data_IF_642430290025
#
_entry.id   IF_642430290025
#
_cell.length_a   1.000
_cell.length_b   1.000
_cell.length_c   1.000
_cell.angle_alpha   90.00
_cell.angle_beta   90.00
_cell.angle_gamma   90.00
#
_symmetry.space_group_name_H-M   'P 1'
#
loop_
_entity.id
_entity.type
_entity.pdbx_description
1 polymer ?
#
# COMPACT_ATOMS: atom_id res chain seq x y z
N UNK A 1 60.41 -7.44 -45.58
CA UNK A 1 60.75 -6.00 -44.77
C UNK A 1 59.50 -5.78 -44.42
N UNK A 2 60.21 -5.68 -42.65
CA UNK A 2 59.37 -5.37 -41.60
C UNK A 2 58.34 -5.69 -40.52
N UNK A 3 58.71 -6.15 -39.80
CA UNK A 3 58.37 -5.90 -38.50
C UNK A 3 57.18 -4.54 -37.76
N UNK A 4 56.24 -5.55 -37.27
CA UNK A 4 56.19 -5.29 -35.42
C UNK A 4 54.59 -6.00 -35.09
N UNK A 5 55.00 -6.39 -34.29
CA UNK A 5 54.85 -6.37 -32.83
C UNK A 5 53.32 -5.52 -32.54
N UNK A 6 52.91 -6.49 -31.70
CA UNK A 6 52.32 -6.27 -30.23
C UNK A 6 50.62 -5.89 -30.88
N UNK A 7 49.36 -6.44 -30.71
CA UNK A 7 47.92 -5.98 -30.01
C UNK A 7 47.24 -6.95 -30.01
N UNK A 8 47.27 -7.52 -28.70
CA UNK A 8 46.06 -7.12 -27.52
C UNK A 8 45.48 -8.48 -27.23
N UNK A 9 45.23 -9.80 -26.66
CA UNK A 9 44.64 -9.20 -25.32
C UNK A 9 43.28 -9.11 -26.25
N UNK A 10 42.47 -10.39 -26.01
CA UNK A 10 40.89 -10.48 -25.59
C UNK A 10 40.32 -11.76 -26.77
N UNK A 11 40.62 -13.25 -26.46
CA UNK A 11 39.46 -13.79 -26.17
C UNK A 11 39.54 -14.46 -24.48
N UNK A 12 39.13 -13.18 -23.76
CA UNK A 12 38.51 -13.03 -22.58
C UNK A 12 37.16 -14.06 -22.66
N UNK A 13 36.91 -14.87 -22.13
CA UNK A 13 35.56 -15.35 -21.26
C UNK A 13 34.66 -15.60 -22.39
N UNK A 14 34.40 -16.58 -22.43
CA UNK A 14 33.25 -17.10 -22.96
C UNK A 14 31.90 -16.85 -22.45
N UNK A 15 31.45 -15.94 -22.07
CA UNK A 15 30.85 -15.30 -21.21
C UNK A 15 29.41 -16.19 -21.22
N UNK A 16 29.71 -16.81 -19.59
CA UNK A 16 28.72 -17.24 -18.74
C UNK A 16 27.87 -15.89 -18.46
N UNK A 17 27.04 -15.56 -19.69
CA UNK A 17 25.75 -14.72 -18.92
C UNK A 17 25.06 -15.81 -18.40
N UNK A 18 25.39 -16.33 -16.98
CA UNK A 18 24.24 -16.74 -15.99
C UNK A 18 23.25 -15.14 -15.92
N UNK A 19 22.12 -15.33 -16.83
CA UNK A 19 20.73 -14.84 -16.08
C UNK A 19 20.62 -14.86 -14.89
N UNK A 20 21.27 -14.41 -13.82
CA UNK A 20 20.76 -14.43 -12.81
C UNK A 20 19.79 -13.19 -12.87
N UNK A 21 18.25 -13.29 -13.79
CA UNK A 21 17.15 -13.14 -13.39
C UNK A 21 16.71 -13.78 -11.45
N UNK A 22 17.23 -13.22 -10.63
CA UNK A 22 16.84 -13.15 -9.42
C UNK A 22 15.18 -13.47 -9.50
N UNK A 23 15.13 -14.71 -9.26
CA UNK A 23 13.58 -14.75 -8.67
C UNK A 23 13.55 -14.06 -7.39
N UNK A 24 12.57 -12.93 -7.55
CA UNK A 24 12.06 -12.55 -6.68
C UNK A 24 11.05 -13.13 -6.07
N UNK A 25 11.75 -13.82 -4.74
CA UNK A 25 10.81 -14.92 -4.24
C UNK A 25 9.53 -14.15 -3.59
N UNK A 26 8.51 -14.19 -3.83
CA UNK A 26 7.26 -13.96 -2.77
C UNK A 26 7.51 -13.39 -1.68
N UNK A 27 8.02 -12.55 -0.88
CA UNK A 27 8.56 -12.31 0.48
C UNK A 27 7.15 -12.17 1.37
N UNK A 28 7.45 -13.76 2.42
CA UNK A 28 6.72 -14.13 3.43
C UNK A 28 5.82 -13.45 3.91
N UNK A 29 4.45 -13.48 4.47
CA UNK A 29 3.68 -12.67 5.53
C UNK A 29 4.37 -12.40 6.44
N UNK A 30 4.85 -13.13 7.01
CA UNK A 30 5.76 -13.01 8.03
C UNK A 30 6.98 -11.94 8.10
N UNK A 31 8.16 -12.00 6.68
CA UNK A 31 8.91 -11.28 6.61
C UNK A 31 8.59 -9.81 6.01
N UNK A 32 7.25 -9.50 5.33
CA UNK A 32 6.56 -8.33 4.95
C UNK A 32 6.08 -7.54 6.18
N UNK A 33 5.80 -8.53 7.13
CA UNK A 33 5.23 -7.83 8.23
C UNK A 33 5.99 -7.06 9.13
N UNK A 34 7.20 -7.58 9.55
CA UNK A 34 8.63 -7.41 9.97
C UNK A 34 9.42 -6.42 9.32
N UNK A 35 8.76 -5.81 7.95
CA UNK A 35 10.07 -4.81 7.21
C UNK A 35 9.08 -3.86 8.07
N UNK A 36 8.20 -3.84 8.93
CA UNK A 36 6.79 -2.46 9.41
C UNK A 36 6.97 -2.78 10.87
N UNK A 37 6.71 -4.14 12.00
CA UNK A 37 6.80 -4.45 12.93
C UNK A 37 7.77 -5.58 13.25
N UNK A 38 8.85 -4.49 14.11
CA UNK A 38 10.14 -5.36 14.21
C UNK A 38 9.41 -6.23 15.52
N UNK A 39 10.36 -7.52 15.67
CA UNK A 39 10.64 -8.57 16.67
C UNK A 39 9.24 -8.88 17.39
N UNK A 40 7.82 -9.39 16.60
CA UNK A 40 6.81 -10.14 16.55
C UNK A 40 7.20 -11.56 16.50
N UNK A 41 6.47 -12.69 16.81
CA UNK A 41 6.54 -14.04 17.13
C UNK A 41 5.22 -14.56 17.13
N UNK A 42 4.17 -13.77 17.32
CA UNK A 42 2.69 -14.63 17.45
C UNK A 42 1.91 -13.70 16.92
N UNK A 43 0.96 -13.51 15.72
CA UNK A 43 -0.11 -12.75 15.79
C UNK A 43 -1.41 -13.33 16.16
N UNK A 44 -2.41 -12.35 16.36
CA UNK A 44 -3.78 -12.94 16.82
C UNK A 44 -4.54 -12.48 15.98
N UNK A 45 -5.70 -13.09 15.21
CA UNK A 45 -7.13 -12.58 14.53
C UNK A 45 -8.17 -12.37 15.24
N UNK A 46 -8.04 -11.08 15.38
CA UNK A 46 -9.44 -10.19 15.40
C UNK A 46 -10.69 -10.15 14.67
N UNK A 47 -11.68 -10.68 14.45
CA UNK A 47 -12.85 -9.86 13.96
C UNK A 47 -13.46 -8.63 14.36
N UNK A 48 -13.62 -7.49 13.08
CA UNK A 48 -14.00 -6.64 12.91
C UNK A 48 -14.77 -6.21 11.84
N UNK A 49 -15.82 -5.16 11.72
CA UNK A 49 -16.65 -5.46 10.56
C UNK A 49 -16.18 -4.52 9.60
N UNK A 50 -16.56 -4.66 8.43
CA UNK A 50 -16.19 -4.05 7.26
C UNK A 50 -17.77 -2.97 6.57
N UNK A 51 -17.74 -1.89 6.54
CA UNK A 51 -18.81 -0.85 6.74
C UNK A 51 -18.55 -0.49 5.48
N UNK A 52 -17.32 -0.69 4.76
CA UNK A 52 -16.53 0.34 3.60
C UNK A 52 -16.73 -0.77 2.11
N UNK A 53 -16.75 -1.77 2.41
CA UNK A 53 -17.30 -2.54 0.79
C UNK A 53 -18.42 -2.58 0.53
N UNK A 54 -19.46 -3.18 0.08
CA UNK A 54 -20.40 -3.46 0.00
C UNK A 54 -21.03 -5.06 0.10
N UNK A 55 -19.54 -5.79 -0.36
CA UNK A 55 -19.61 -7.32 0.32
C UNK A 55 -18.48 -7.33 1.21
N UNK A 56 -18.79 -7.40 2.73
CA UNK A 56 -17.71 -7.34 3.56
C UNK A 56 -16.61 -8.16 3.14
N UNK A 57 -15.23 -7.96 2.73
CA UNK A 57 -14.33 -8.68 2.69
C UNK A 57 -13.01 -8.40 3.55
N UNK A 58 -12.98 -7.27 4.22
CA UNK A 58 -11.98 -6.87 5.09
C UNK A 58 -12.20 -6.74 6.80
N UNK A 59 -12.47 -8.15 7.08
CA UNK A 59 -13.15 -8.29 8.12
C UNK A 59 -12.22 -8.32 9.30
N UNK A 60 -10.61 -8.33 8.88
CA UNK A 60 -9.81 -9.41 10.24
C UNK A 60 -8.65 -8.10 10.62
N UNK A 61 -8.34 -7.87 11.31
CA UNK A 61 -7.40 -7.32 11.93
C UNK A 61 -6.19 -8.29 12.85
N UNK A 62 -4.72 -8.62 12.49
CA UNK A 62 -4.07 -9.00 12.71
C UNK A 62 -3.39 -7.85 14.03
N UNK A 63 -3.56 -8.61 15.33
CA UNK A 63 -2.60 -8.38 16.90
C UNK A 63 -1.10 -8.90 16.85
N UNK A 64 0.02 -8.16 17.21
CA UNK A 64 1.40 -8.78 16.80
C UNK A 64 1.62 -8.62 17.91
N UNK A 65 2.16 -9.67 18.71
CA UNK A 65 2.82 -10.06 19.84
C UNK A 65 3.91 -10.69 20.13
N UNK A 66 5.00 -10.01 20.76
CA UNK A 66 6.42 -10.47 20.95
C UNK A 66 5.21 -11.12 23.36
N UNK A 67 6.21 -12.60 22.63
CA UNK A 67 5.56 -13.40 24.12
C UNK A 67 3.78 -12.47 24.23
N UNK A 68 3.89 -11.44 25.46
CA UNK A 68 2.73 -10.86 26.53
C UNK A 68 2.59 -9.89 25.86
N UNK A 69 3.90 -9.52 24.81
CA UNK A 69 3.73 -7.83 24.87
C UNK A 69 3.52 -6.97 23.37
N UNK A 70 2.38 -6.65 23.67
CA UNK A 70 1.62 -5.61 22.39
C UNK A 70 2.92 -5.19 21.39
N UNK A 71 2.84 -5.60 20.11
CA UNK A 71 3.83 -4.88 19.16
C UNK A 71 2.89 -3.57 18.53
N UNK A 72 1.77 -4.25 17.98
CA UNK A 72 1.21 -3.60 17.21
C UNK A 72 -0.08 -4.10 16.42
N UNK A 73 -0.87 -3.20 14.97
CA UNK A 73 -1.38 -4.28 14.67
C UNK A 73 -1.16 -4.08 12.95
N UNK A 74 -1.89 -4.87 12.26
CA UNK A 74 -1.71 -5.07 10.73
C UNK A 74 -3.06 -5.22 10.26
N UNK A 75 -3.16 -4.50 9.42
CA UNK A 75 -5.09 -4.92 8.57
C UNK A 75 -4.45 -5.12 6.60
N UNK A 76 -4.68 -6.03 6.53
CA UNK A 76 -4.44 -6.48 5.16
C UNK A 76 -5.91 -6.25 4.47
N UNK A 77 -5.91 -5.66 3.34
CA UNK A 77 -6.73 -4.79 2.68
C UNK A 77 -7.20 -4.84 1.65
N UNK A 78 -8.12 -5.71 0.63
CA UNK A 78 -8.66 -5.66 -0.65
C UNK A 78 -10.29 -4.71 -1.07
N UNK A 79 -9.58 -4.00 -2.07
CA UNK A 79 -10.61 -3.56 -2.16
C UNK A 79 -11.72 -3.96 -3.95
N UNK A 80 -12.69 -4.34 -3.95
CA UNK A 80 -13.38 -4.82 -5.42
C UNK A 80 -13.81 -3.79 -6.41
N UNK A 81 -13.43 -3.91 -7.47
CA UNK A 81 -13.76 -2.69 -8.53
C UNK A 81 -15.34 -2.67 -9.03
N UNK A 82 -15.95 -2.28 -8.50
CA UNK A 82 -17.67 -2.31 -8.82
C UNK A 82 -17.69 -0.78 -9.91
N UNK A 83 -16.41 -0.78 -10.24
CA UNK A 83 -16.91 0.49 -11.56
C UNK A 83 -16.14 -0.20 -12.87
N UNK A 84 -17.14 -0.17 -13.67
CA UNK A 84 -17.19 0.19 -14.84
C UNK A 84 -16.54 -0.10 -16.00
N UNK A 85 -15.34 0.68 -15.65
CA UNK A 85 -14.25 1.16 -16.18
C UNK A 85 -12.83 1.89 -15.31
N UNK A 86 -11.87 0.54 -15.88
CA UNK A 86 -10.66 1.00 -15.91
C UNK A 86 -10.05 1.01 -14.45
N UNK A 87 -10.42 0.26 -13.52
CA UNK A 87 -10.00 0.28 -11.98
C UNK A 87 -9.02 -0.71 -11.27
N UNK A 88 -8.51 -0.96 -10.86
CA UNK A 88 -7.52 -2.02 -10.54
C UNK A 88 -8.06 -2.30 -8.99
N UNK A 89 -8.30 -3.33 -8.48
CA UNK A 89 -8.69 -3.59 -6.94
C UNK A 89 -7.12 -2.60 -6.28
N UNK A 90 -7.78 -2.24 -4.97
CA UNK A 90 -6.65 -1.99 -4.07
C UNK A 90 -5.78 -3.23 -2.90
N UNK A 91 -4.76 -3.59 -3.50
CA UNK A 91 -3.97 -4.67 -1.80
C UNK A 91 -3.01 -3.96 -1.83
N UNK A 92 -3.30 -3.62 -0.51
CA UNK A 92 -2.34 -2.77 0.75
C UNK A 92 -2.80 -3.51 2.30
N UNK A 93 -1.72 -3.17 2.79
CA UNK A 93 -1.61 -3.38 4.18
C UNK A 93 -1.25 -1.93 5.10
N UNK A 94 -1.79 -1.98 6.27
CA UNK A 94 -2.20 -1.30 7.29
C UNK A 94 -1.35 -1.21 8.52
N UNK A 95 -0.14 -0.55 8.97
CA UNK A 95 0.43 -0.95 10.08
C UNK A 95 0.10 0.32 11.19
N UNK A 96 0.16 -0.39 12.69
CA UNK A 96 -0.20 0.42 13.75
C UNK A 96 0.86 0.15 14.71
N UNK A 97 0.95 1.25 15.24
CA UNK A 97 1.91 0.67 16.54
C UNK A 97 1.17 0.20 18.05
N UNK A 98 1.30 0.00 18.64
CA UNK A 98 0.79 -0.80 20.64
C UNK A 98 0.23 0.27 20.57
N UNK A 99 0.33 2.15 20.60
CA UNK A 99 -0.62 2.72 20.78
C UNK A 99 -1.74 3.02 19.57
N UNK A 100 -1.45 2.52 18.41
CA UNK A 100 -3.09 2.19 17.65
C UNK A 100 -2.78 3.98 16.51
N UNK A 101 -1.45 4.21 16.49
CA UNK A 101 -1.47 5.32 15.70
C UNK A 101 -0.97 5.05 14.41
N UNK A 102 -1.20 5.57 13.30
CA UNK A 102 -0.98 4.62 11.67
C UNK A 102 0.89 5.01 11.73
N UNK A 103 1.28 3.70 11.57
CA UNK A 103 2.72 3.74 10.94
C UNK A 103 3.02 3.86 9.65
N UNK A 104 2.69 3.02 8.69
CA UNK A 104 3.22 2.53 7.40
C UNK A 104 1.84 2.15 6.42
N UNK A 105 1.80 2.62 5.28
CA UNK A 105 0.95 1.39 4.57
C UNK A 105 2.18 0.99 3.43
N UNK A 106 1.98 -0.76 3.21
CA UNK A 106 2.44 -1.20 2.37
C UNK A 106 1.77 -1.96 1.45
N UNK A 107 2.16 -2.38 -0.50
CA UNK A 107 1.33 -3.02 -0.89
C UNK A 107 2.62 -3.59 -1.51
N UNK A 108 2.58 -5.13 -1.60
CA UNK A 108 3.38 -6.14 -2.48
C UNK A 108 3.30 -5.89 -3.83
N UNK A 109 1.93 -5.76 -4.82
CA UNK A 109 1.77 -5.38 -5.98
C UNK A 109 2.52 -4.13 -6.48
N UNK A 110 2.22 -3.10 -5.23
CA UNK A 110 2.20 -1.85 -5.44
C UNK A 110 0.74 -0.86 -5.87
N UNK A 111 0.54 0.45 -5.47
CA UNK A 111 -0.75 0.55 -5.62
C UNK A 111 -0.93 1.67 -7.43
N UNK A 112 -1.85 1.59 -7.88
CA UNK A 112 -2.60 2.35 -9.38
C UNK A 112 -2.46 3.69 -9.25
N UNK A 113 -2.64 4.55 -9.99
CA UNK A 113 -3.65 5.44 -10.00
C UNK A 113 -4.70 5.45 -11.51
N UNK A 114 -4.96 6.24 -11.83
CA UNK A 114 -5.70 6.57 -13.38
C UNK A 114 -5.05 5.68 -14.44
N UNK A 115 -5.61 5.10 -15.28
CA UNK A 115 -5.23 4.18 -16.37
C UNK A 115 -4.40 3.23 -15.58
N UNK A 116 -4.43 2.50 -14.30
CA UNK A 116 -3.10 2.00 -13.84
C UNK A 116 -1.48 2.07 -13.85
N UNK A 117 -1.81 3.62 -13.76
CA UNK A 117 -0.02 3.83 -13.86
C UNK A 117 0.32 3.53 -12.43
N UNK A 118 1.85 3.02 -12.39
CA UNK A 118 2.01 2.87 -10.62
C UNK A 118 2.07 3.92 -10.01
N UNK A 119 2.07 3.73 -8.57
CA UNK A 119 2.02 4.39 -8.01
C UNK A 119 4.08 5.18 -7.50
N UNK A 120 4.59 6.33 -7.78
CA UNK A 120 5.89 6.61 -7.44
C UNK A 120 6.23 6.38 -6.20
N UNK A 121 7.23 6.86 -5.59
CA UNK A 121 7.53 6.73 -3.88
C UNK A 121 7.31 7.95 -3.73
N UNK A 122 7.02 9.52 -3.77
CA UNK A 122 6.74 10.23 -3.73
C UNK A 122 5.15 10.26 -3.75
N UNK A 123 4.52 9.45 -4.85
CA UNK A 123 2.89 9.00 -4.53
C UNK A 123 2.05 8.79 -2.90
N UNK A 124 3.15 7.83 -2.60
CA UNK A 124 3.33 6.70 -1.06
C UNK A 124 3.42 7.80 -0.16
N UNK A 125 4.42 8.63 -0.07
CA UNK A 125 4.55 9.76 0.91
C UNK A 125 3.51 10.77 0.73
N UNK A 126 3.20 10.86 -0.12
CA UNK A 126 1.97 11.90 -0.28
C UNK A 126 0.77 11.12 0.62
N UNK A 127 0.43 10.23 0.42
CA UNK A 127 -0.66 9.38 0.48
C UNK A 127 -0.88 9.25 2.06
N UNK A 128 0.33 8.49 2.61
CA UNK A 128 0.74 8.62 4.20
C UNK A 128 0.13 9.88 4.63
N UNK A 129 0.72 10.96 4.63
CA UNK A 129 0.45 12.29 4.70
C UNK A 129 -1.20 12.90 4.75
N UNK A 130 -1.69 12.80 3.37
CA UNK A 130 -2.77 12.60 3.44
C UNK A 130 -3.73 11.62 4.94
N UNK A 131 -3.59 10.33 4.95
CA UNK A 131 -3.83 9.49 5.58
C UNK A 131 -3.37 10.12 7.11
N UNK A 132 -2.37 10.46 7.63
CA UNK A 132 -1.86 10.99 8.87
C UNK A 132 -3.14 12.51 9.35
N UNK A 133 -2.68 12.78 8.44
CA UNK A 133 -4.26 14.15 8.66
C UNK A 133 -4.91 14.58 8.18
N UNK A 134 -5.65 13.06 7.59
CA UNK A 134 -7.46 12.73 7.93
C UNK A 134 -8.25 14.31 7.61
N UNK A 135 -7.68 14.80 6.21
CA UNK A 135 -8.73 15.68 5.92
C UNK A 135 -10.28 15.52 6.27
N UNK A 136 -10.57 16.53 7.43
CA UNK A 136 -12.01 16.63 7.64
C UNK A 136 -13.12 16.57 5.81
N UNK A 137 -12.33 17.28 4.81
CA UNK A 137 -13.32 17.38 3.71
C UNK A 137 -13.56 16.12 2.98
N UNK A 138 -13.27 14.55 3.53
CA UNK A 138 -13.36 13.03 3.11
C UNK A 138 -14.96 13.01 4.11
N UNK A 139 -15.02 13.50 5.15
CA UNK A 139 -16.84 13.53 6.08
C UNK A 139 -17.69 13.43 4.85
N UNK A 140 -17.49 14.42 3.82
CA UNK A 140 -18.35 15.16 3.04
C UNK A 140 -18.59 14.00 1.99
N UNK A 141 -17.99 12.90 1.75
CA UNK A 141 -17.56 12.40 0.25
C UNK A 141 -18.23 10.95 0.15
N UNK A 142 -19.73 10.62 0.30
CA UNK A 142 -19.99 9.28 0.05
C UNK A 142 -19.49 8.63 -0.91
N UNK A 143 -19.52 8.80 -2.17
CA UNK A 143 -18.24 7.53 -3.32
C UNK A 143 -17.29 8.41 -3.92
N UNK A 144 -16.36 7.82 -4.26
CA UNK A 144 -15.41 8.47 -4.75
C UNK A 144 -15.27 9.24 -6.46
N UNK A 145 -16.23 9.26 -7.18
CA UNK A 145 -16.69 9.70 -8.47
C UNK A 145 -16.76 11.09 -7.59
N UNK A 146 -17.27 11.54 -6.66
CA UNK A 146 -17.60 13.05 -6.35
C UNK A 146 -16.35 13.69 -6.01
N UNK A 147 -14.96 12.95 -6.40
CA UNK A 147 -13.87 13.79 -6.14
C UNK A 147 -13.13 14.28 -7.80
N UNK A 148 -13.71 13.69 -8.72
CA UNK A 148 -13.20 13.63 -10.26
C UNK A 148 -14.20 14.19 -10.55
N UNK A 149 -14.18 15.02 -12.30
CA UNK A 149 -15.22 15.58 -12.57
C UNK A 149 -15.60 14.64 -13.57
N UNK A 150 -16.70 14.03 -14.22
CA UNK A 150 -17.36 12.70 -14.64
C UNK A 150 -17.05 12.89 -16.13
N UNK A 151 -16.79 13.77 -16.96
CA UNK A 151 -16.20 14.04 -18.18
C UNK A 151 -14.57 13.16 -18.05
N UNK A 152 -13.34 14.40 -17.72
CA UNK A 152 -12.43 14.00 -17.66
C UNK A 152 -12.01 13.34 -17.06
N UNK A 153 -13.01 12.80 -15.69
CA UNK A 153 -12.08 12.22 -14.73
C UNK A 153 -10.92 12.75 -14.37
N UNK A 154 -10.55 13.99 -14.11
CA UNK A 154 -10.00 14.89 -13.38
C UNK A 154 -10.43 15.07 -12.15
N UNK A 155 -9.49 15.15 -10.75
CA UNK A 155 -9.66 15.73 -9.66
C UNK A 155 -10.17 17.18 -9.49
N UNK A 156 -11.46 17.48 -8.67
CA UNK A 156 -11.83 18.56 -8.89
C UNK A 156 -11.06 19.75 -7.72
N UNK A 157 -11.03 20.85 -8.53
CA UNK A 157 -10.14 21.72 -7.75
C UNK A 157 -9.87 21.92 -6.20
N UNK A 158 -11.08 21.70 -5.67
CA UNK A 158 -11.43 21.88 -3.86
C UNK A 158 -10.47 20.24 -3.77
N UNK A 159 -10.39 18.73 -4.16
CA UNK A 159 -9.98 17.87 -4.05
C UNK A 159 -8.29 17.87 -3.72
N UNK A 160 -7.88 18.73 -5.13
CA UNK A 160 -6.47 18.35 -5.54
C UNK A 160 -5.51 18.72 -4.13
N UNK A 161 -5.96 19.25 -3.22
CA UNK A 161 -4.49 19.39 -2.52
C UNK A 161 -4.66 18.50 -1.06
N UNK A 162 -5.66 17.83 -1.30
CA UNK A 162 -6.13 16.12 -0.36
C UNK A 162 -6.29 14.92 -0.98
N UNK A 163 -5.78 14.85 -2.24
CA UNK A 163 -5.62 13.65 -2.75
C UNK A 163 -4.53 13.62 -3.42
N UNK A 164 -3.81 12.24 -3.74
CA UNK A 164 -2.62 12.15 -4.37
C UNK A 164 -3.06 12.66 -5.72
N UNK A 165 -2.27 13.06 -6.89
CA UNK A 165 -2.70 13.21 -7.97
C UNK A 165 -3.24 12.45 -9.28
N UNK A 166 -4.25 12.49 -9.12
CA UNK A 166 -4.76 11.24 -10.31
C UNK A 166 -5.51 9.71 -9.73
N UNK A 167 -4.96 9.94 -8.49
CA UNK A 167 -5.34 8.99 -7.41
C UNK A 167 -6.15 8.91 -6.58
N UNK A 168 -7.40 9.67 -6.79
CA UNK A 168 -8.45 10.01 -5.71
C UNK A 168 -9.09 8.91 -5.52
N UNK A 169 -9.44 8.09 -5.88
CA UNK A 169 -10.02 6.55 -5.54
C UNK A 169 -9.02 5.78 -4.33
N UNK A 170 -7.67 5.60 -4.93
CA UNK A 170 -6.86 5.12 -3.94
C UNK A 170 -7.15 5.94 -2.45
N UNK A 171 -6.74 7.13 -2.66
CA UNK A 171 -6.84 8.12 -1.60
C UNK A 171 -7.88 7.75 -0.76
N UNK A 172 -8.91 8.20 -1.43
CA UNK A 172 -10.09 8.15 -0.78
C UNK A 172 -10.38 6.40 0.19
N UNK A 173 -10.48 5.44 -0.11
CA UNK A 173 -10.52 4.35 -0.05
C UNK A 173 -9.42 4.02 1.22
N UNK A 174 -7.81 4.20 1.07
CA UNK A 174 -7.12 4.37 1.76
C UNK A 174 -7.50 5.09 3.44
N UNK A 175 -8.05 6.36 3.10
CA UNK A 175 -8.28 7.08 4.33
C UNK A 175 -9.54 6.53 4.85
N UNK A 176 -10.65 5.89 4.65
CA UNK A 176 -11.86 5.55 5.13
C UNK A 176 -11.32 4.21 5.83
N UNK A 177 -10.66 3.57 5.42
CA UNK A 177 -10.00 2.19 5.94
C UNK A 177 -9.28 2.65 7.10
N UNK A 178 -8.37 3.14 6.79
CA UNK A 178 -7.96 4.06 8.08
C UNK A 178 -8.58 5.03 9.15
N UNK A 179 -9.22 5.11 8.99
CA UNK A 179 -9.89 5.86 10.24
C UNK A 179 -11.18 4.46 10.72
N UNK A 180 -11.70 3.58 10.02
CA UNK A 180 -12.08 2.73 10.72
C UNK A 180 -11.29 1.73 11.54
N UNK A 181 -9.97 1.34 11.11
CA UNK A 181 -9.45 0.53 11.35
C UNK A 181 -8.86 1.51 13.00
N UNK A 182 -8.23 2.42 13.11
CA UNK A 182 -8.02 3.50 13.90
C UNK A 182 -9.72 3.29 15.21
N UNK A 183 -10.61 3.53 14.97
CA UNK A 183 -11.71 3.37 15.44
C UNK A 183 -11.57 1.88 16.14
N UNK A 184 -11.59 0.89 15.34
CA UNK A 184 -11.83 -0.48 16.17
C UNK A 184 -10.50 -0.56 17.21
N UNK A 185 -9.41 -0.23 16.80
CA UNK A 185 -8.50 -0.26 18.22
C UNK A 185 -8.83 -0.16 18.68
N UNK A 186 -9.40 1.31 18.95
CA UNK A 186 -9.86 2.65 20.12
C UNK A 186 -10.85 1.77 21.02
N UNK A 187 -11.83 0.74 20.22
CA UNK A 187 -12.73 -0.39 21.09
C UNK A 187 -11.86 -1.03 21.89
N UNK A 188 -11.02 -1.70 21.35
CA UNK A 188 -10.28 -2.80 22.12
C UNK A 188 -9.49 -2.44 23.45
N UNK A 189 -9.01 -1.11 23.10
CA UNK A 189 -8.96 -0.44 24.42
C UNK A 189 -9.22 -0.26 25.70
N UNK A 190 -10.51 -0.13 25.50
CA UNK A 190 -11.48 0.41 26.80
C UNK A 190 -12.21 -0.46 27.17
#
# INVERSE_FOLDING_TARGET
MSYNSVMKIAVILFILLVNVQAEIKPVSSKEFYLSVIKDFDRLEKLKIPDPISENPINTELLVAFQGEKLKGYIRELSTTTGCDSACLPLNYTTFYNAKGEFIALRSREGLTKKNHAPMTPDDYSRLEMIVLLAPPEFSKVNHPKELTDAISGETLKKYQNIVVPEAAYSTLRVHLYNQQTIEEIKKLKK
#
